data_IF_010814849973
#
_entry.id   IF_010814849973
#
_cell.length_a   1.000
_cell.length_b   1.000
_cell.length_c   1.000
_cell.angle_alpha   90.00
_cell.angle_beta   90.00
_cell.angle_gamma   90.00
#
_symmetry.space_group_name_H-M   'P 1'
#
loop_
_entity.id
_entity.type
_entity.pdbx_description
1 polymer ?
#
# COMPACT_ATOMS: atom_id res chain seq x y z
N UNK A 1 3.07 -48.47 32.15
CA UNK A 1 2.28 -47.66 31.64
C UNK A 1 2.36 -47.41 29.84
N UNK A 2 1.39 -47.56 29.49
CA UNK A 2 0.81 -47.92 28.47
C UNK A 2 0.96 -46.97 26.66
N UNK A 3 2.16 -46.82 26.86
CA UNK A 3 2.46 -46.04 25.77
C UNK A 3 2.73 -46.73 24.74
N UNK A 4 2.40 -47.90 24.22
CA UNK A 4 2.44 -48.56 23.01
C UNK A 4 0.99 -48.71 22.46
N UNK A 5 0.22 -48.74 23.33
CA UNK A 5 -1.08 -48.42 23.37
C UNK A 5 -1.47 -46.74 22.98
N UNK A 6 -1.06 -46.38 23.43
CA UNK A 6 -0.52 -44.17 22.69
C UNK A 6 -0.54 -44.08 21.44
N UNK A 7 0.87 -45.08 21.34
CA UNK A 7 1.49 -44.74 20.03
C UNK A 7 0.45 -45.98 19.02
N UNK A 8 0.02 -46.71 18.87
CA UNK A 8 -1.33 -47.30 18.33
C UNK A 8 -2.24 -46.46 17.86
N UNK A 9 -2.85 -46.28 18.57
CA UNK A 9 -3.84 -45.23 18.70
C UNK A 9 -3.70 -43.98 17.74
N UNK A 10 -2.41 -43.05 18.02
CA UNK A 10 -2.00 -41.82 17.44
C UNK A 10 -1.79 -42.17 15.82
N UNK A 11 -1.00 -43.58 15.29
CA UNK A 11 -0.39 -43.50 14.73
C UNK A 11 -1.66 -43.72 13.42
N UNK A 12 -2.97 -44.33 14.02
CA UNK A 12 -4.06 -44.62 13.48
C UNK A 12 -4.54 -43.12 13.32
N UNK A 13 -5.14 -42.62 13.72
CA UNK A 13 -5.80 -40.54 13.62
C UNK A 13 -4.54 -40.34 12.74
N UNK A 14 -2.99 -40.15 12.83
CA UNK A 14 -2.12 -39.31 11.81
C UNK A 14 -2.57 -40.25 10.74
N UNK A 15 -2.75 -41.18 9.96
CA UNK A 15 -3.37 -41.99 8.89
C UNK A 15 -4.54 -41.65 8.35
N UNK A 16 -5.15 -41.21 9.20
CA UNK A 16 -6.67 -40.90 9.04
C UNK A 16 -6.64 -39.47 8.46
N UNK A 17 -6.12 -38.74 9.14
CA UNK A 17 -6.02 -37.22 8.86
C UNK A 17 -5.06 -37.31 7.34
N UNK A 18 -4.10 -38.25 7.07
CA UNK A 18 -3.34 -37.74 5.95
C UNK A 18 -4.24 -38.32 4.63
N UNK A 19 -5.03 -39.54 5.03
CA UNK A 19 -5.69 -39.75 4.34
C UNK A 19 -6.60 -38.94 3.27
N UNK A 20 -7.40 -37.90 4.22
CA UNK A 20 -8.45 -37.46 3.65
C UNK A 20 -7.53 -35.75 3.38
N UNK A 21 -7.59 -36.18 1.70
CA UNK A 21 -6.70 -34.71 1.32
C UNK A 21 -7.49 -33.36 1.66
N UNK A 22 -8.75 -33.19 1.88
CA UNK A 22 -9.66 -32.41 2.08
C UNK A 22 -8.96 -31.92 3.24
N UNK A 23 -8.81 -32.37 4.51
CA UNK A 23 -8.75 -32.22 5.56
C UNK A 23 -7.09 -31.51 5.52
N UNK A 24 -6.04 -32.22 4.89
CA UNK A 24 -4.82 -31.50 5.11
C UNK A 24 -4.96 -30.33 4.40
N UNK A 25 -5.34 -30.66 3.03
CA UNK A 25 -5.45 -29.62 2.11
C UNK A 25 -5.98 -28.06 3.13
N UNK A 26 -7.26 -28.42 3.92
CA UNK A 26 -7.65 -27.28 4.97
C UNK A 26 -6.72 -26.58 5.77
N UNK A 27 -5.88 -27.68 6.25
CA UNK A 27 -5.21 -27.25 7.53
C UNK A 27 -3.81 -26.72 7.19
N UNK A 28 -3.15 -27.06 5.74
CA UNK A 28 -2.22 -26.38 5.06
C UNK A 28 -2.41 -25.12 4.16
N UNK A 29 -3.42 -25.07 3.80
CA UNK A 29 -3.96 -24.40 2.49
C UNK A 29 -4.44 -23.24 3.09
N UNK A 30 -5.32 -22.93 4.05
CA UNK A 30 -5.93 -21.97 4.72
C UNK A 30 -4.99 -21.02 5.52
N UNK A 31 -3.62 -21.14 6.30
CA UNK A 31 -3.10 -20.55 6.89
C UNK A 31 -2.60 -19.94 5.59
N UNK A 32 -1.54 -20.49 4.58
CA UNK A 32 -1.15 -20.25 3.68
C UNK A 32 -1.91 -19.09 3.05
N UNK A 33 -3.11 -19.17 2.45
CA UNK A 33 -3.93 -18.03 1.53
C UNK A 33 -4.22 -17.07 2.58
N UNK A 34 -4.73 -17.26 3.84
CA UNK A 34 -4.45 -15.76 5.05
C UNK A 34 -3.75 -14.81 5.35
N UNK A 35 -2.22 -16.02 5.14
CA UNK A 35 -0.36 -15.39 5.24
C UNK A 35 -0.19 -14.63 4.04
N UNK A 36 -0.69 -15.16 2.56
CA UNK A 36 -0.30 -14.44 1.18
C UNK A 36 -2.02 -12.96 1.32
N UNK A 37 -2.72 -13.14 1.68
CA UNK A 37 -3.59 -12.06 1.70
C UNK A 37 -3.51 -11.36 2.41
N UNK A 38 -3.03 -11.14 3.80
CA UNK A 38 -2.29 -10.46 4.80
C UNK A 38 -0.58 -9.34 4.09
N UNK A 39 0.07 -10.41 3.59
CA UNK A 39 1.19 -9.79 3.14
C UNK A 39 1.05 -8.91 1.49
N UNK A 40 0.25 -9.56 1.05
CA UNK A 40 -0.84 -8.16 -0.16
C UNK A 40 -0.90 -6.97 0.94
N UNK A 41 -1.97 -7.14 1.48
CA UNK A 41 -2.58 -5.98 2.52
C UNK A 41 -1.82 -4.99 2.83
N UNK A 42 -0.90 -5.90 4.17
CA UNK A 42 0.36 -5.23 4.61
C UNK A 42 1.48 -4.87 3.54
N UNK A 43 2.02 -4.85 2.18
CA UNK A 43 2.97 -4.48 1.16
C UNK A 43 1.55 -3.07 0.74
N UNK A 44 0.63 -3.55 0.47
CA UNK A 44 -0.54 -2.26 0.36
C UNK A 44 -0.24 -0.71 0.79
N UNK A 45 -0.45 -1.15 2.08
CA UNK A 45 0.27 0.09 3.36
C UNK A 45 1.82 0.35 3.26
N UNK A 46 2.51 -0.10 2.49
CA UNK A 46 3.99 0.29 2.62
C UNK A 46 4.43 0.82 0.61
N UNK A 47 3.53 0.76 0.02
CA UNK A 47 3.59 2.18 -0.88
C UNK A 47 3.94 3.01 -0.68
N UNK A 48 4.91 3.73 -1.52
CA UNK A 48 5.48 5.32 -0.53
C UNK A 48 4.46 6.10 -1.80
N UNK A 49 3.58 7.05 -1.15
CA UNK A 49 2.32 7.77 -1.82
C UNK A 49 3.35 8.52 -2.73
N UNK A 50 2.58 8.19 -4.17
CA UNK A 50 3.31 8.69 -5.48
C UNK A 50 2.67 10.44 -5.28
N UNK A 51 3.81 11.23 -5.35
CA UNK A 51 3.30 12.90 -5.40
C UNK A 51 3.55 13.52 -6.88
N UNK A 52 3.18 14.00 -7.15
CA UNK A 52 2.91 14.76 -8.44
C UNK A 52 3.34 16.40 -7.86
N UNK A 53 4.75 17.40 -8.43
CA UNK A 53 4.96 18.38 -8.01
C UNK A 53 5.13 19.26 -9.21
N UNK A 54 3.98 20.06 -9.68
CA UNK A 54 4.01 20.73 -10.94
C UNK A 54 5.18 22.46 -9.99
N UNK A 55 5.57 22.46 -11.15
CA UNK A 55 6.82 22.66 -10.95
C UNK A 55 7.04 24.26 -11.57
N UNK A 56 5.53 24.68 -12.27
CA UNK A 56 6.19 25.54 -13.17
C UNK A 56 5.65 27.20 -13.04
N UNK A 57 5.81 27.33 -11.58
CA UNK A 57 5.63 28.81 -10.69
C UNK A 57 6.66 29.50 -9.61
N UNK A 58 7.36 28.53 -8.81
CA UNK A 58 7.45 29.22 -7.87
C UNK A 58 8.99 28.43 -7.13
N UNK A 59 10.25 28.72 -6.95
CA UNK A 59 11.07 28.62 -5.67
C UNK A 59 11.11 28.23 -4.90
N UNK A 60 10.68 27.38 -4.02
CA UNK A 60 11.81 26.59 -4.28
C UNK A 60 10.95 24.80 -4.35
N UNK A 61 11.07 24.90 -5.60
CA UNK A 61 9.93 23.87 -6.09
C UNK A 61 11.22 21.90 -5.69
N UNK A 62 12.45 22.17 -6.00
CA UNK A 62 13.59 21.71 -6.08
C UNK A 62 13.54 21.18 -4.13
N UNK A 63 13.71 22.32 -3.53
CA UNK A 63 13.83 22.13 -1.61
C UNK A 63 12.71 21.11 -1.51
N UNK A 64 11.65 21.42 -1.85
CA UNK A 64 10.39 20.58 -1.50
C UNK A 64 10.63 19.23 -1.85
N UNK A 65 10.73 19.23 -3.26
CA UNK A 65 11.00 17.63 -3.97
C UNK A 65 11.87 16.84 -2.82
N UNK A 66 13.14 17.19 -2.36
CA UNK A 66 14.20 17.12 -1.76
C UNK A 66 13.80 16.92 -0.38
N UNK A 67 12.62 17.85 0.17
CA UNK A 67 12.15 17.09 1.38
C UNK A 67 11.13 16.64 1.20
N UNK A 68 10.08 16.12 0.53
CA UNK A 68 9.18 14.96 0.16
C UNK A 68 9.96 14.00 0.08
N UNK A 69 10.68 13.84 -0.98
CA UNK A 69 11.79 12.45 -1.49
C UNK A 69 12.72 12.03 -0.21
N UNK A 70 12.89 12.60 1.24
CA UNK A 70 13.45 12.89 2.40
C UNK A 70 12.70 11.72 3.26
N UNK A 71 11.56 11.60 2.88
CA UNK A 71 10.40 11.05 3.66
C UNK A 71 10.62 9.58 2.94
N UNK A 72 10.60 8.26 3.95
CA UNK A 72 10.76 7.01 3.45
C UNK A 72 9.04 6.71 3.08
N UNK A 73 8.04 7.36 3.26
CA UNK A 73 6.46 6.99 3.24
C UNK A 73 6.18 7.70 1.39
N UNK A 74 6.84 8.40 1.08
CA UNK A 74 6.76 9.26 -0.37
C UNK A 74 7.88 9.55 -1.11
N UNK A 75 7.32 9.40 -2.41
CA UNK A 75 7.88 9.43 -3.67
C UNK A 75 7.17 10.28 -4.24
N UNK A 76 8.16 11.76 -4.82
CA UNK A 76 7.97 12.94 -4.84
C UNK A 76 8.92 13.49 -6.53
N UNK A 77 7.93 13.58 -7.50
CA UNK A 77 8.63 13.70 -8.74
C UNK A 77 7.51 14.97 -9.42
N UNK A 78 8.88 15.84 -10.25
CA UNK A 78 8.91 16.79 -10.72
C UNK A 78 7.51 16.72 -12.08
N UNK A 79 6.24 17.30 -12.42
CA UNK A 79 5.69 17.04 -13.68
C UNK A 79 5.13 18.63 -14.11
N UNK A 80 4.58 18.41 -15.70
CA UNK A 80 4.36 19.84 -16.16
C UNK A 80 2.93 19.86 -15.42
N UNK A 81 1.81 20.67 -15.57
CA UNK A 81 0.70 20.48 -15.28
C UNK A 81 -0.12 19.88 -16.15
N UNK A 82 -0.15 19.55 -17.41
CA UNK A 82 -0.44 18.66 -17.97
C UNK A 82 -0.05 17.24 -17.91
N UNK A 83 0.72 16.64 -17.46
CA UNK A 83 1.40 15.56 -17.16
C UNK A 83 1.15 14.97 -15.59
N UNK A 84 0.64 15.93 -14.62
CA UNK A 84 0.45 15.88 -13.72
C UNK A 84 -1.35 15.38 -13.36
N UNK A 85 -1.93 15.93 -14.37
CA UNK A 85 -3.56 15.62 -14.20
C UNK A 85 -4.11 14.26 -15.05
N UNK A 86 -2.95 14.19 -16.30
CA UNK A 86 -3.11 12.79 -17.00
C UNK A 86 -2.58 11.41 -15.93
N UNK A 87 -1.85 11.99 -15.12
CA UNK A 87 -0.88 10.56 -14.29
C UNK A 87 -2.02 10.72 -12.84
N UNK A 88 -2.69 11.94 -12.40
CA UNK A 88 -3.66 11.45 -11.33
C UNK A 88 -5.22 11.25 -11.96
N UNK A 89 -5.32 11.16 -13.08
CA UNK A 89 -6.49 10.71 -13.60
C UNK A 89 -6.40 9.03 -13.99
N UNK A 90 -4.89 8.53 -14.10
CA UNK A 90 -4.71 7.36 -14.51
C UNK A 90 -4.92 6.58 -13.20
N UNK A 91 -4.33 7.05 -12.27
CA UNK A 91 -4.13 6.41 -10.89
C UNK A 91 -2.94 5.77 -10.24
N UNK A 92 -1.75 6.78 -11.54
CA UNK A 92 -0.41 6.44 -11.15
C UNK A 92 0.52 7.38 -10.04
N UNK A 93 -0.47 8.61 -10.22
CA UNK A 93 -0.27 9.26 -8.72
C UNK A 93 -1.07 9.49 -7.75
N UNK A 94 -1.01 9.59 -6.53
CA UNK A 94 -1.92 9.48 -5.57
C UNK A 94 -2.41 10.99 -4.80
N UNK A 95 -1.37 12.12 -5.54
CA UNK A 95 -1.57 12.99 -5.09
C UNK A 95 -1.17 14.59 -5.73
N UNK A 96 -1.67 15.42 -6.21
CA UNK A 96 -0.48 16.71 -7.00
C UNK A 96 -0.68 17.87 -5.88
N UNK A 97 0.52 18.31 -5.93
CA UNK A 97 0.87 19.96 -5.24
C UNK A 97 0.53 20.79 -6.37
N UNK A 98 0.28 21.97 -6.36
CA UNK A 98 0.36 23.10 -7.33
C UNK A 98 0.42 24.16 -6.99
N UNK A 99 1.51 24.76 -6.90
CA UNK A 99 1.59 26.05 -6.61
C UNK A 99 0.56 27.73 -7.07
N UNK A 100 -0.63 27.70 -7.08
CA UNK A 100 -1.53 29.18 -7.35
C UNK A 100 -0.50 30.35 -6.76
N UNK A 101 -0.08 30.78 -7.85
CA UNK A 101 0.29 32.17 -7.57
C UNK A 101 -0.72 33.09 -7.79
N UNK A 102 -1.01 34.06 -6.27
CA UNK A 102 -1.71 34.68 -5.98
C UNK A 102 -0.71 35.93 -5.81
N UNK A 103 -1.72 37.27 -5.98
CA UNK A 103 -0.35 38.28 -5.76
C UNK A 103 0.23 38.81 -4.22
N UNK A 104 -0.25 37.97 -3.51
CA UNK A 104 0.20 38.38 -2.36
C UNK A 104 0.90 37.32 -1.32
N UNK A 105 0.12 35.91 -1.70
CA UNK A 105 0.41 34.63 -0.79
C UNK A 105 0.91 33.69 -1.59
N UNK A 106 1.73 32.78 -1.54
CA UNK A 106 1.94 31.51 -2.29
C UNK A 106 1.05 30.53 -1.15
N UNK A 107 -0.14 30.24 -2.23
CA UNK A 107 -0.87 28.92 -1.77
C UNK A 107 -0.61 27.71 -2.77
N UNK A 108 -0.68 27.13 -1.60
CA UNK A 108 -0.23 25.64 -1.90
C UNK A 108 -1.51 24.69 -1.84
N UNK A 109 -1.80 24.52 -3.03
CA UNK A 109 -3.17 23.20 -3.45
C UNK A 109 -2.54 22.20 -3.21
N UNK A 110 -3.29 21.52 -2.67
CA UNK A 110 -3.25 19.85 -3.06
C UNK A 110 -4.21 19.00 -3.22
N UNK A 111 -4.55 18.17 -4.26
CA UNK A 111 -5.36 17.56 -5.19
C UNK A 111 -5.02 16.18 -4.97
N UNK A 112 -5.80 15.35 -4.63
CA UNK A 112 -5.75 13.56 -4.08
C UNK A 112 -6.77 13.03 -5.41
N UNK A 113 -6.50 11.82 -5.80
CA UNK A 113 -7.03 11.25 -6.33
C UNK A 113 -8.46 10.44 -5.37
N UNK A 114 -9.78 10.59 -5.97
CA UNK A 114 -10.93 11.05 -5.04
C UNK A 114 -11.48 9.36 -4.86
N UNK A 115 -11.56 8.52 -5.36
CA UNK A 115 -11.62 6.76 -5.88
C UNK A 115 -11.24 5.63 -4.04
N UNK A 116 -10.21 6.56 -3.71
CA UNK A 116 -9.54 5.67 -2.30
C UNK A 116 -10.17 6.53 -0.48
N UNK A 117 -11.11 5.95 -0.67
CA UNK A 117 -11.60 6.47 0.56
C UNK A 117 -11.18 6.73 2.17
N UNK A 118 -10.10 5.46 1.90
CA UNK A 118 -9.04 5.62 3.14
C UNK A 118 -7.93 6.35 3.20
N UNK A 119 -7.51 7.18 1.90
CA UNK A 119 -6.70 8.44 1.60
C UNK A 119 -7.33 10.18 2.12
N UNK A 120 -8.61 10.13 1.69
CA UNK A 120 -9.58 10.92 2.37
C UNK A 120 -9.67 11.33 3.52
N UNK A 121 -9.57 10.28 4.60
CA UNK A 121 -10.08 10.77 5.97
C UNK A 121 -8.45 11.19 6.99
N UNK A 122 -7.62 11.47 6.12
CA UNK A 122 -6.19 12.29 6.91
C UNK A 122 -5.99 13.63 6.99
N UNK A 123 -7.37 14.12 6.47
CA UNK A 123 -7.20 15.32 6.84
C UNK A 123 -8.79 16.11 8.10
N UNK A 124 -8.70 15.53 8.79
CA UNK A 124 -9.70 15.32 10.15
C UNK A 124 -8.82 16.48 11.18
#
# INVERSE_FOLDING_TARGET
>A
MNFTRIAHLSQRVIRQIVADRRSLLLILFVPVLLLTVAGVLIRQDQQPLQVGVVAEAAPPAEALLARLNSLPEIEAQALSAQQAEEELADGALDAVLRWQSSADQPVLQVEYEGTDPARAALSG
#
